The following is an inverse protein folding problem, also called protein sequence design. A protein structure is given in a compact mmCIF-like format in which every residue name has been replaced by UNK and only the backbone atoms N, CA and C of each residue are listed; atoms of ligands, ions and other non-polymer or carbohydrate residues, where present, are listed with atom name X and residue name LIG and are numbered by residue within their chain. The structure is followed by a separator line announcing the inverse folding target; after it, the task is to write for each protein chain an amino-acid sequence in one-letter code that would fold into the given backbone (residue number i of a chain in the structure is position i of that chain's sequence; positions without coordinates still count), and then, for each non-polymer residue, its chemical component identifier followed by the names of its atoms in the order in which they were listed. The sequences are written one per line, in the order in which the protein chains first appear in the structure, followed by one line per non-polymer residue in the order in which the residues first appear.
data_IF_303800003091
#
_entry.id   IF_303800003091
#
_cell.length_a   1.000
_cell.length_b   1.000
_cell.length_c   1.000
_cell.angle_alpha   90.00
_cell.angle_beta   90.00
_cell.angle_gamma   90.00
#
_symmetry.space_group_name_H-M   'P 1'
#
loop_
_entity.id
_entity.type
_entity.pdbx_description
1 polymer ?
#
# COMPACT_ATOMS: atom_id res chain seq x y z
N UNK A 1 6.23 26.61 -9.14
CA UNK A 1 6.08 25.07 -9.84
C UNK A 1 4.32 24.81 -9.34
N UNK A 2 3.44 24.65 -10.14
CA UNK A 2 1.95 24.81 -9.67
C UNK A 2 2.24 23.18 -9.50
N UNK A 3 1.98 22.92 -7.99
CA UNK A 3 1.21 21.99 -7.32
C UNK A 3 0.10 21.02 -7.69
N UNK A 4 0.62 19.87 -8.75
CA UNK A 4 -0.88 19.34 -9.12
C UNK A 4 -1.96 18.98 -7.68
N UNK A 5 -2.72 19.53 -7.79
CA UNK A 5 -4.17 19.10 -6.85
C UNK A 5 -4.39 17.61 -7.08
N UNK A 6 -4.00 16.87 -5.77
CA UNK A 6 -4.66 15.74 -6.05
C UNK A 6 -5.90 15.42 -5.89
N UNK A 7 -7.17 14.81 -6.92
CA UNK A 7 -8.41 14.76 -6.00
C UNK A 7 -8.60 13.23 -5.39
N UNK A 8 -7.72 13.57 -3.92
CA UNK A 8 -7.95 12.47 -3.17
C UNK A 8 -9.16 12.34 -2.25
N UNK A 9 -9.69 10.77 -1.59
CA UNK A 9 -10.35 11.01 -0.93
C UNK A 9 -10.15 11.28 0.81
N UNK A 10 -11.88 11.59 0.84
CA UNK A 10 -11.64 12.61 1.94
C UNK A 10 -11.14 12.00 3.28
N UNK A 11 -10.70 10.21 3.61
CA UNK A 11 -9.94 10.03 4.31
C UNK A 11 -8.56 9.98 4.40
N UNK A 12 -8.40 10.52 3.10
CA UNK A 12 -6.70 10.32 2.81
C UNK A 12 -6.15 11.58 2.39
N UNK A 13 -5.03 11.82 2.91
CA UNK A 13 -4.27 13.62 2.89
C UNK A 13 -2.75 13.44 2.40
N UNK A 14 -2.17 14.22 2.24
CA UNK A 14 -0.82 14.16 1.76
C UNK A 14 -0.18 14.83 2.86
N UNK A 15 1.01 13.59 3.31
CA UNK A 15 1.74 13.85 3.94
C UNK A 15 2.86 14.88 3.70
N UNK A 16 3.57 14.24 2.38
CA UNK A 16 4.90 15.02 1.62
C UNK A 16 4.95 15.17 0.16
N UNK A 17 5.32 16.25 -0.24
CA UNK A 17 5.63 16.51 -1.25
C UNK A 17 6.76 16.89 -1.69
N UNK A 18 7.72 15.78 -2.16
CA UNK A 18 9.30 15.99 -2.93
C UNK A 18 9.04 16.60 -3.95
N UNK A 19 10.08 17.62 -4.50
CA UNK A 19 10.20 18.89 -5.60
C UNK A 19 10.27 18.03 -7.28
N UNK A 20 11.04 16.83 -6.60
CA UNK A 20 10.95 15.74 -7.78
C UNK A 20 10.01 15.22 -8.67
N UNK A 21 8.95 15.32 -8.04
CA UNK A 21 7.71 14.82 -8.21
C UNK A 21 7.20 13.53 -7.67
N UNK A 22 7.46 13.58 -6.51
CA UNK A 22 6.88 12.26 -5.51
C UNK A 22 6.11 12.44 -4.28
N UNK A 23 4.78 12.37 -4.25
CA UNK A 23 3.81 12.26 -2.82
C UNK A 23 3.50 11.41 -2.18
N UNK A 24 3.95 11.84 -0.94
CA UNK A 24 3.46 10.72 0.17
C UNK A 24 2.35 10.85 0.77
N UNK A 25 1.48 9.94 0.39
CA UNK A 25 0.31 9.69 1.49
C UNK A 25 0.00 9.43 2.76
N UNK A 26 -1.18 9.54 3.48
CA UNK A 26 -1.70 8.62 4.13
C UNK A 26 -2.69 8.34 4.28
N UNK A 27 -2.43 6.78 3.37
CA UNK A 27 -4.11 6.33 3.05
C UNK A 27 -5.01 5.64 4.15
N UNK A 28 -5.72 6.08 4.39
CA UNK A 28 -6.86 5.54 5.28
C UNK A 28 -6.67 3.93 5.34
N UNK A 29 -7.62 3.42 6.34
CA UNK A 29 -8.28 2.02 6.60
C UNK A 29 -9.41 2.24 5.12
N UNK A 30 -10.04 1.02 4.51
CA UNK A 30 -11.14 0.67 3.94
C UNK A 30 -10.97 1.44 2.36
N UNK A 31 -9.91 2.27 2.48
CA UNK A 31 -9.75 3.07 1.18
C UNK A 31 -8.83 1.83 0.19
N UNK A 32 -8.69 1.71 -1.20
CA UNK A 32 -8.56 0.99 -2.35
C UNK A 32 -7.02 2.11 -2.43
N UNK A 33 -6.13 1.21 -2.52
CA UNK A 33 -4.73 1.84 -3.52
C UNK A 33 -5.00 2.26 -4.87
N UNK A 34 -6.13 1.49 -5.94
CA UNK A 34 -6.45 1.81 -6.76
C UNK A 34 -8.27 0.44 -6.81
N UNK A 35 -9.01 0.79 -8.03
CA UNK A 35 -9.62 -0.19 -8.14
C UNK A 35 -9.78 -1.35 -8.57
N UNK A 36 -10.03 -2.31 -7.63
CA UNK A 36 -9.69 -3.89 -8.06
C UNK A 36 -10.56 -4.50 -9.28
N UNK A 37 -11.70 -3.71 -9.80
CA UNK A 37 -12.38 -3.98 -10.96
C UNK A 37 -12.64 -2.56 -11.59
N UNK A 38 -12.55 -2.47 -12.99
CA UNK A 38 -13.12 -0.99 -13.71
C UNK A 38 -14.26 -0.35 -13.39
N UNK A 39 -15.50 -0.69 -12.37
CA UNK A 39 -16.40 0.16 -12.56
C UNK A 39 -17.10 -0.73 -10.42
N UNK A 40 -15.66 -0.54 -10.13
CA UNK A 40 -16.24 -0.69 -8.41
C UNK A 40 -16.47 0.55 -7.74
N UNK A 41 -17.65 0.45 -7.03
CA UNK A 41 -17.72 1.42 -6.07
C UNK A 41 -16.94 1.68 -5.08
N UNK A 42 -15.87 1.22 -4.82
CA UNK A 42 -14.89 1.28 -3.62
C UNK A 42 -14.54 2.49 -3.46
N UNK A 43 -14.57 3.22 -2.12
CA UNK A 43 -13.41 4.43 -2.59
C UNK A 43 -12.19 4.36 -2.39
N UNK A 44 -11.59 4.94 -3.37
CA UNK A 44 -10.15 4.75 -3.83
C UNK A 44 -9.24 5.95 -3.27
N UNK A 45 -7.91 6.04 -3.62
CA UNK A 45 -6.87 7.18 -3.28
C UNK A 45 -7.39 8.14 -3.40
N UNK A 46 -7.75 8.08 -5.16
CA UNK A 46 -7.72 9.00 -5.90
C UNK A 46 -9.60 9.24 -6.43
N UNK A 47 -9.74 9.80 -6.70
CA UNK A 47 -11.38 9.79 -7.14
C UNK A 47 -10.99 10.38 -8.30
N UNK A 48 -9.93 9.99 -9.51
CA UNK A 48 -9.81 9.93 -11.22
C UNK A 48 -9.59 8.82 -11.93
N UNK A 49 -9.95 8.34 -12.66
CA UNK A 49 -9.59 7.54 -13.69
C UNK A 49 -8.31 6.55 -13.35
N UNK A 50 -8.46 5.29 -13.63
CA UNK A 50 -7.11 4.52 -12.93
C UNK A 50 -7.34 3.77 -14.61
N UNK A 51 -5.55 3.97 -15.10
CA UNK A 51 -5.26 2.85 -15.96
C UNK A 51 -4.69 2.04 -15.53
N UNK A 52 -5.27 0.48 -15.52
CA UNK A 52 -4.81 -0.48 -15.13
C UNK A 52 -3.29 -1.05 -15.61
N UNK A 53 -3.12 -0.78 -17.05
CA UNK A 53 -2.22 -1.11 -17.70
C UNK A 53 -1.24 -0.15 -17.17
N UNK A 54 -0.82 0.93 -17.39
CA UNK A 54 -0.02 1.75 -16.79
C UNK A 54 0.16 2.01 -15.37
N UNK A 55 -0.31 1.30 -14.68
CA UNK A 55 -0.80 1.20 -13.22
C UNK A 55 -0.62 3.26 -12.92
N UNK A 56 -1.37 4.05 -13.23
CA UNK A 56 -1.55 5.32 -13.07
C UNK A 56 -3.14 6.03 -13.14
N UNK A 57 -3.12 7.05 -12.06
CA UNK A 57 -4.29 7.63 -12.49
C UNK A 57 -4.26 8.82 -13.46
N UNK A 58 -5.77 9.32 -13.99
CA UNK A 58 -5.37 10.81 -14.67
C UNK A 58 -6.06 11.63 -13.80
N UNK A 59 -5.15 12.59 -13.60
CA UNK A 59 -6.08 13.68 -12.79
C UNK A 59 -5.98 15.06 -13.81
N UNK A 60 -6.94 15.96 -13.50
CA UNK A 60 -7.09 16.77 -14.16
C UNK A 60 -6.79 18.19 -13.72
N UNK A 61 -5.94 18.85 -13.81
CA UNK A 61 -5.76 20.08 -13.37
C UNK A 61 -6.86 21.32 -13.25
N UNK A 62 -6.84 22.44 -12.98
CA UNK A 62 -7.54 23.59 -12.83
C UNK A 62 -7.43 24.17 -13.92
N UNK A 63 -6.72 23.90 -14.93
CA UNK A 63 -6.72 24.45 -16.35
C UNK A 63 -7.30 23.36 -17.40
N UNK A 64 -7.56 22.31 -16.91
CA UNK A 64 -8.47 21.19 -17.75
C UNK A 64 -7.42 19.81 -18.56
N UNK A 65 -6.10 20.53 -18.04
CA UNK A 65 -4.74 19.24 -18.72
C UNK A 65 -4.59 17.90 -17.84
N UNK A 66 -5.00 17.18 -18.10
CA UNK A 66 -5.05 15.90 -18.03
C UNK A 66 -2.78 15.68 -17.27
N UNK A 67 -3.20 14.69 -15.94
CA UNK A 67 -1.64 14.05 -15.75
C UNK A 67 -1.60 12.80 -15.25
N UNK A 68 -0.43 12.38 -15.64
CA UNK A 68 -0.84 10.83 -15.39
C UNK A 68 0.10 10.73 -13.88
N UNK A 69 -0.54 10.07 -12.47
CA UNK A 69 -0.13 9.95 -11.10
C UNK A 69 -0.03 8.83 -11.13
N UNK A 70 1.31 8.32 -11.44
CA UNK A 70 2.09 6.97 -11.53
C UNK A 70 1.75 6.45 -9.78
N UNK A 71 1.45 5.38 -9.63
CA UNK A 71 1.32 4.51 -8.64
C UNK A 71 2.93 3.37 -8.44
N UNK A 72 2.98 4.12 -7.34
CA UNK A 72 4.99 3.24 -6.54
C UNK A 72 4.65 1.92 -6.08
N UNK A 73 3.76 1.77 -5.56
CA UNK A 73 3.63 0.48 -4.78
C UNK A 73 2.14 0.48 -3.95
N UNK A 74 1.07 -0.38 -3.41
CA UNK A 74 0.21 -0.43 -2.60
C UNK A 74 0.19 -1.19 -1.43
N UNK A 75 -0.81 -0.75 -0.78
CA UNK A 75 -1.19 -1.22 0.21
C UNK A 75 -2.88 -1.58 0.37
N UNK A 76 -2.88 -2.83 1.14
CA UNK A 76 -4.13 -3.47 1.10
C UNK A 76 -5.19 -2.87 1.85
N UNK A 77 -6.86 -3.09 1.26
CA UNK A 77 -7.57 -1.68 1.64
C UNK A 77 -7.84 -1.93 3.16
N UNK A 78 -7.55 -2.94 3.83
CA UNK A 78 -7.41 -2.77 5.78
C UNK A 78 -6.06 -2.39 6.14
N UNK A 79 -5.34 -2.11 5.22
CA UNK A 79 -3.91 -1.27 5.42
C UNK A 79 -4.27 0.41 5.45
N UNK A 80 -3.89 0.85 6.73
CA UNK A 80 -3.63 2.39 6.81
C UNK A 80 -1.68 2.41 6.63
N UNK A 81 -1.23 3.74 6.28
CA UNK A 81 -0.32 4.34 6.39
C UNK A 81 0.29 5.34 4.99
N UNK A 82 1.72 4.97 4.56
CA UNK A 82 2.62 5.70 4.07
C UNK A 82 2.08 4.96 2.21
N UNK A 83 1.97 5.61 1.60
CA UNK A 83 1.90 5.24 -0.21
C UNK A 83 2.43 6.35 -0.85
N UNK A 84 2.93 5.96 -1.67
CA UNK A 84 3.82 7.17 -2.89
C UNK A 84 3.20 6.57 -3.76
N UNK A 85 2.93 8.31 -4.91
CA UNK A 85 2.77 7.90 -6.10
C UNK A 85 3.93 9.05 -6.65
N UNK A 86 4.18 9.34 -8.32
CA UNK A 86 4.89 9.80 -9.11
C UNK A 86 4.23 10.40 -9.93
N UNK A 87 4.69 11.95 -10.12
CA UNK A 87 4.23 12.52 -11.37
C UNK A 87 4.53 12.36 -13.04
N UNK A 88 5.41 11.11 -13.42
CA UNK A 88 5.69 10.77 -14.12
C UNK A 88 6.57 9.51 -14.89
N UNK A 89 6.20 8.45 -15.32
CA UNK A 89 6.70 7.26 -15.23
C UNK A 89 7.81 7.08 -15.45
N UNK A 90 9.26 7.88 -15.90
CA UNK A 90 10.44 7.44 -15.56
C UNK A 90 10.69 7.33 -14.17
N UNK A 91 10.66 8.02 -12.78
CA UNK A 91 10.67 8.26 -11.60
C UNK A 91 9.58 6.95 -11.33
N UNK A 92 8.93 7.00 -11.46
CA UNK A 92 7.82 6.06 -11.36
C UNK A 92 8.44 4.29 -11.19
N UNK A 93 9.01 4.18 -12.58
CA UNK A 93 9.67 3.20 -12.68
C UNK A 93 11.43 2.83 -12.31
N UNK A 94 11.72 4.19 -12.23
CA UNK A 94 13.12 4.25 -10.64
C UNK A 94 12.80 3.74 -9.36
N UNK A 95 11.49 4.43 -8.75
CA UNK A 95 11.27 4.33 -7.84
C UNK A 95 10.76 2.42 -7.50
N UNK A 96 9.85 1.63 -8.70
CA UNK A 96 9.38 0.86 -8.68
C UNK A 96 10.37 -0.20 -8.21
N UNK A 97 11.81 -0.17 -9.00
CA UNK A 97 12.98 -1.23 -9.19
C UNK A 97 13.46 -0.90 -7.69
N UNK A 98 13.46 0.24 -7.00
CA UNK A 98 14.31 0.01 -5.85
C UNK A 98 13.28 -0.77 -4.85
N UNK A 99 12.27 -0.74 -4.89
CA UNK A 99 10.93 -1.33 -4.17
C UNK A 99 11.57 -2.83 -4.83
N UNK A 100 11.24 -3.19 -5.90
CA UNK A 100 11.80 -4.44 -6.14
C UNK A 100 13.41 -5.34 -5.41
N UNK A 101 14.11 -4.19 -6.43
CA UNK A 101 15.47 -4.86 -5.17
C UNK A 101 15.71 -4.69 -3.86
N UNK A 102 14.96 -4.38 -3.20
CA UNK A 102 14.53 -4.34 -1.24
C UNK A 102 15.12 -3.60 -1.17
N UNK A 103 15.24 -2.11 -1.67
CA UNK A 103 16.61 -0.96 -1.67
C UNK A 103 15.48 0.31 -0.87
N UNK A 104 14.22 -0.18 -0.39
CA UNK A 104 13.45 0.30 0.59
C UNK A 104 13.22 -0.38 1.16
N UNK A 105 13.64 0.32 2.63
CA UNK A 105 13.24 -0.07 4.04
C UNK A 105 11.88 0.36 4.07
N UNK A 106 10.47 -0.88 4.99
CA UNK A 106 9.07 -0.88 5.36
C UNK A 106 9.01 -1.56 6.40
N UNK A 107 8.67 -0.37 7.70
CA UNK A 107 7.93 -0.93 9.03
C UNK A 107 6.56 -0.65 9.01
N UNK A 108 5.84 -1.46 9.48
CA UNK A 108 4.34 -2.13 9.89
C UNK A 108 4.34 -2.41 11.13
N UNK A 109 3.10 -1.05 11.66
CA UNK A 109 2.93 -1.75 12.78
C UNK A 109 1.33 -2.76 12.58
N UNK A 110 1.07 -3.92 13.66
CA UNK A 110 0.24 -4.92 14.30
C UNK A 110 -0.01 -5.16 15.23
N UNK A 111 -1.15 -5.21 15.63
CA UNK A 111 -1.84 -5.36 16.67
C UNK A 111 -2.44 -6.81 16.62
N UNK A 112 -2.03 -7.90 17.42
CA UNK A 112 -2.39 -9.17 17.38
C UNK A 112 -2.55 -9.31 18.95
N UNK A 113 -3.73 -10.75 18.55
CA UNK A 113 -3.77 -11.89 19.80
C UNK A 113 -2.44 -12.41 20.18
N UNK A 114 -2.52 -12.07 21.62
CA UNK A 114 -0.78 -12.56 22.43
C UNK A 114 -1.26 -13.75 23.45
N UNK A 115 -0.42 -15.12 22.97
CA UNK A 115 -0.66 -15.97 23.92
C UNK A 115 0.37 -16.15 24.39
N UNK A 116 1.53 -14.76 24.88
CA UNK A 116 2.74 -14.58 26.02
C UNK A 116 3.94 -15.51 25.71
N UNK A 117 3.54 -16.31 24.22
CA UNK A 117 4.94 -17.33 24.04
C UNK A 117 6.16 -16.50 23.20
N UNK A 118 7.62 -16.65 23.67
CA UNK A 118 8.16 -15.85 22.61
C UNK A 118 7.78 -15.98 21.10
N UNK A 119 8.13 -14.51 20.53
CA UNK A 119 8.01 -14.45 19.03
C UNK A 119 9.06 -14.76 18.44
N UNK A 120 9.11 -15.68 17.57
CA UNK A 120 10.32 -15.79 16.73
C UNK A 120 10.56 -14.17 15.83
N UNK A 121 12.06 -14.25 15.81
CA UNK A 121 12.34 -12.99 15.25
C UNK A 121 12.38 -12.46 13.31
N UNK A 122 12.18 -13.81 13.12
CA UNK A 122 12.17 -14.26 11.41
C UNK A 122 10.57 -14.75 10.97
N UNK A 123 9.85 -14.67 10.82
CA UNK A 123 8.49 -15.01 9.33
C UNK A 123 8.88 -15.30 8.68
N UNK A 124 9.06 -16.48 8.20
CA UNK A 124 9.61 -16.91 6.53
C UNK A 124 8.52 -18.07 5.99
N UNK A 125 7.87 -17.92 5.05
CA UNK A 125 7.15 -18.52 4.32
C UNK A 125 6.96 -18.09 2.44
N UNK A 126 6.51 -19.20 2.09
CA UNK A 126 6.35 -19.17 0.67
C UNK A 126 4.85 -18.80 0.17
N UNK A 127 4.89 -17.59 -0.49
CA UNK A 127 3.66 -17.63 -0.84
C UNK A 127 2.89 -17.70 -2.59
N UNK A 128 2.00 -18.52 -2.60
CA UNK A 128 1.44 -18.96 -3.67
C UNK A 128 0.37 -18.71 -3.92
N UNK A 129 0.11 -17.89 -5.45
CA UNK A 129 -1.44 -17.70 -5.97
C UNK A 129 -2.36 -18.88 -6.21
N UNK A 130 -3.68 -19.29 -5.95
CA UNK A 130 -4.67 -19.68 -5.93
C UNK A 130 -5.82 -19.35 -6.14
N UNK A 131 -6.31 -19.18 -7.23
CA UNK A 131 -7.58 -19.16 -7.71
C UNK A 131 -8.84 -20.02 -7.02
N UNK A 132 -9.41 -19.20 -5.89
CA UNK A 132 -10.82 -20.04 -5.23
C UNK A 132 -12.18 -18.81 -5.61
N UNK A 133 -13.16 -20.07 -5.97
CA UNK A 133 -14.16 -19.44 -6.83
C UNK A 133 -14.09 -18.26 -7.50
N UNK A 134 -13.17 -18.05 -8.69
CA UNK A 134 -12.75 -17.34 -9.36
C UNK A 134 -12.02 -15.81 -8.84
N UNK A 135 -11.68 -16.03 -7.55
CA UNK A 135 -10.87 -15.05 -7.29
C UNK A 135 -9.19 -15.77 -6.84
N UNK A 136 -8.49 -14.65 -7.16
CA UNK A 136 -6.99 -15.16 -7.21
C UNK A 136 -6.78 -14.70 -5.83
N UNK A 137 -6.38 -15.39 -5.06
CA UNK A 137 -5.74 -15.46 -3.25
C UNK A 137 -4.13 -15.80 -3.27
N UNK A 138 -3.90 -15.11 -2.33
CA UNK A 138 -2.41 -15.49 -1.88
C UNK A 138 -2.50 -16.10 -0.64
N UNK A 139 -1.88 -17.45 -0.22
CA UNK A 139 -1.42 -18.00 0.59
C UNK A 139 -0.37 -18.76 0.68
N UNK A 140 0.26 -19.46 2.29
CA UNK A 140 0.96 -20.00 2.82
C UNK A 140 0.91 -21.08 1.38
N UNK A 141 2.61 -21.58 1.29
CA UNK A 141 3.01 -22.63 0.78
C UNK A 141 3.62 -23.90 0.77
N UNK A 142 4.46 -24.83 0.19
CA UNK A 142 5.46 -25.60 0.30
C UNK A 142 6.73 -24.73 -0.49
N UNK A 143 5.99 -24.18 -1.47
CA UNK A 143 6.56 -23.41 -3.00
C UNK A 143 5.93 -22.34 -2.87
N UNK A 144 6.89 -21.29 -3.55
CA UNK A 144 6.54 -20.10 -4.08
C UNK A 144 7.40 -18.72 -4.23
N UNK A 145 6.36 -17.89 -4.10
CA UNK A 145 7.57 -16.49 -4.18
C UNK A 145 7.93 -16.57 -2.42
N UNK A 146 9.33 -16.53 -1.97
CA UNK A 146 9.57 -16.24 -0.72
C UNK A 146 9.42 -14.86 0.17
N UNK A 147 8.36 -15.02 0.80
CA UNK A 147 8.45 -13.67 1.85
C UNK A 147 9.34 -13.92 3.19
N UNK A 148 10.33 -13.35 3.68
CA UNK A 148 10.38 -12.67 4.81
C UNK A 148 10.09 -11.58 5.23
N UNK A 149 10.11 -11.45 6.89
CA UNK A 149 8.81 -10.64 7.80
C UNK A 149 10.62 -10.77 9.21
N UNK A 150 10.78 -9.44 9.23
CA UNK A 150 11.72 -9.34 10.62
C UNK A 150 10.30 -9.02 11.40
N UNK A 151 10.33 -8.78 12.71
CA UNK A 151 9.46 -9.17 13.61
C UNK A 151 10.08 -8.76 14.80
N UNK A 152 9.63 -7.65 15.30
CA UNK A 152 10.11 -7.50 16.98
C UNK A 152 8.68 -7.13 17.81
N UNK A 153 8.65 -7.63 19.45
CA UNK A 153 7.46 -7.23 20.07
C UNK A 153 7.74 -6.02 20.72
N UNK A 154 6.96 -4.46 19.99
CA UNK A 154 7.36 -3.46 21.20
C UNK A 154 6.52 -3.13 22.22
N UNK A 155 5.37 -3.82 22.43
CA UNK A 155 4.88 -3.57 23.41
C UNK A 155 3.37 -4.31 23.69
N UNK A 156 3.41 -4.90 24.97
CA UNK A 156 2.38 -6.18 25.35
C UNK A 156 1.07 -5.38 26.38
N UNK A 157 -0.52 -5.30 26.33
CA UNK A 157 -1.02 -4.99 27.27
C UNK A 157 -2.00 -5.75 27.42
N UNK A 158 -2.91 -6.40 28.52
CA UNK A 158 -4.20 -7.28 29.01
C UNK A 158 -5.25 -5.89 28.87
N UNK A 159 -6.55 -6.03 28.06
CA UNK A 159 -7.73 -5.65 27.34
C UNK A 159 -8.21 -6.42 27.83
N UNK A 160 -9.62 -5.41 27.30
CA UNK A 160 -11.18 -6.36 27.63
C UNK A 160 -11.06 -7.57 26.71
N UNK A 161 -10.36 -7.69 25.84
CA UNK A 161 -10.61 -8.46 24.85
C UNK A 161 -9.34 -9.71 24.46
N UNK A 162 -8.32 -9.36 25.64
CA UNK A 162 -7.44 -10.61 26.30
C UNK A 162 -5.88 -9.87 26.28
N UNK A 163 -4.58 -10.58 25.93
CA UNK A 163 -3.46 -10.03 25.99
C UNK A 163 -3.35 -9.56 24.50
N UNK A 164 -2.77 -8.54 23.91
CA UNK A 164 -2.50 -7.98 22.75
C UNK A 164 -1.53 -7.71 22.89
N UNK A 165 -0.70 -7.98 21.86
CA UNK A 165 0.74 -6.95 21.50
C UNK A 165 0.88 -6.31 20.17
N UNK A 166 1.88 -5.47 20.27
CA UNK A 166 2.14 -4.39 19.02
C UNK A 166 3.32 -5.21 18.50
N UNK A 167 3.36 -5.31 17.41
CA UNK A 167 4.30 -5.85 16.64
C UNK A 167 4.96 -4.73 15.76
#
# INVERSE_FOLDING_TARGET
MNSISLPLDRNCQVIDYHPAGVWALNKATGVLSHPNEPNAKSPCILSSHFDVEEECYHCMDEKGKTHKIYLIHRLDSATSGILLLASNFALSAQLKNAFSKREVEKTYFSIVEYNGKPIRPYWKDFLQKKSIAGKIRVQCGRTGLMALTEVSLERKNYTKYGLLALL
#
